data_IF_736865743542
#
_entry.id   IF_736865743542
#
_cell.length_a   1.000
_cell.length_b   1.000
_cell.length_c   1.000
_cell.angle_alpha   90.00
_cell.angle_beta   90.00
_cell.angle_gamma   90.00
#
_symmetry.space_group_name_H-M   'P 1'
#
loop_
_entity.id
_entity.type
_entity.pdbx_description
1 polymer ?
#
# COMPACT_ATOMS: atom_id res chain seq x y z
N UNK A 1 8.28 -0.15 -12.86
CA UNK A 1 7.68 0.89 -13.71
C UNK A 1 8.82 1.37 -14.63
N UNK A 2 9.79 1.70 -13.70
CA UNK A 2 11.14 2.49 -14.12
C UNK A 2 11.11 1.45 -14.92
N UNK A 3 11.49 0.52 -15.88
CA UNK A 3 12.27 -0.53 -16.60
C UNK A 3 11.23 -0.35 -17.84
N UNK A 4 10.40 -0.34 -17.36
CA UNK A 4 8.94 -0.65 -18.62
C UNK A 4 8.41 0.42 -18.89
N UNK A 5 8.51 1.96 -18.49
CA UNK A 5 7.59 2.70 -18.59
C UNK A 5 8.75 3.50 -19.96
N UNK A 6 10.35 3.20 -20.07
CA UNK A 6 10.61 4.23 -21.31
C UNK A 6 10.58 4.25 -22.59
N UNK A 7 9.22 2.71 -22.80
CA UNK A 7 8.84 1.58 -24.05
C UNK A 7 7.39 2.21 -24.37
N UNK A 8 6.78 2.93 -22.97
CA UNK A 8 5.60 2.97 -22.70
C UNK A 8 5.14 4.74 -23.14
N UNK A 9 5.68 5.19 -22.58
CA UNK A 9 5.87 6.41 -22.55
C UNK A 9 4.57 6.92 -22.29
N UNK A 10 3.75 6.37 -21.36
CA UNK A 10 2.40 7.13 -21.16
C UNK A 10 2.46 7.74 -20.03
N UNK A 11 1.71 8.45 -19.64
CA UNK A 11 1.04 9.16 -18.25
C UNK A 11 0.85 8.09 -17.41
N UNK A 12 1.51 8.57 -15.99
CA UNK A 12 1.37 7.83 -14.78
C UNK A 12 0.72 8.79 -13.73
N UNK A 13 -0.05 7.74 -13.26
CA UNK A 13 -1.22 8.41 -11.93
C UNK A 13 -1.07 7.58 -10.75
N UNK A 14 -0.83 8.41 -9.61
CA UNK A 14 -0.91 7.73 -8.20
C UNK A 14 -0.71 8.68 -7.41
N UNK A 15 -1.26 8.08 -6.43
CA UNK A 15 -1.46 9.06 -4.73
C UNK A 15 0.17 10.18 -4.48
N UNK A 16 -0.52 10.61 -3.37
CA UNK A 16 0.51 10.97 -3.18
C UNK A 16 2.40 10.46 -2.69
N UNK A 17 1.86 9.84 -1.91
CA UNK A 17 2.73 9.03 -1.35
C UNK A 17 3.08 7.76 -2.38
N UNK A 18 2.91 7.48 -3.01
CA UNK A 18 3.32 6.86 -4.16
C UNK A 18 4.07 7.72 -5.28
N UNK A 19 3.71 8.50 -5.88
CA UNK A 19 4.46 9.58 -6.54
C UNK A 19 5.72 9.57 -6.07
N UNK A 20 5.95 10.35 -4.93
CA UNK A 20 6.94 10.54 -4.70
C UNK A 20 8.25 9.18 -4.62
N UNK A 21 7.51 7.93 -4.12
CA UNK A 21 8.10 6.82 -4.43
C UNK A 21 8.84 6.05 -6.18
N UNK A 22 7.95 6.72 -6.64
CA UNK A 22 8.11 6.43 -8.50
C UNK A 22 9.11 7.74 -8.42
N UNK A 23 8.90 9.24 -8.21
CA UNK A 23 10.12 9.90 -8.51
C UNK A 23 11.11 9.12 -8.23
N UNK A 24 11.19 8.67 -6.83
CA UNK A 24 12.69 8.67 -6.00
C UNK A 24 13.19 7.51 -7.74
N UNK A 25 12.45 6.33 -7.84
CA UNK A 25 12.83 5.35 -8.80
C UNK A 25 13.15 5.66 -10.22
N UNK A 26 12.36 7.04 -10.95
CA UNK A 26 12.77 7.34 -12.02
C UNK A 26 13.95 8.08 -11.77
N UNK A 27 14.28 9.08 -10.47
CA UNK A 27 15.66 9.77 -10.61
C UNK A 27 16.60 8.88 -10.45
N UNK A 28 16.89 7.68 -9.90
CA UNK A 28 17.98 6.63 -9.49
C UNK A 28 18.38 6.23 -10.80
N UNK A 29 17.63 5.96 -11.87
CA UNK A 29 17.75 5.77 -13.43
C UNK A 29 17.72 7.05 -14.38
N UNK A 30 18.25 8.55 -13.89
CA UNK A 30 17.99 9.71 -14.31
C UNK A 30 16.52 10.08 -15.56
N UNK A 31 15.47 9.31 -15.56
CA UNK A 31 15.10 9.68 -16.17
C UNK A 31 13.82 10.93 -15.35
N UNK A 32 13.54 11.44 -16.55
CA UNK A 32 12.63 12.62 -16.05
C UNK A 32 10.99 12.36 -16.33
N UNK A 33 10.16 12.25 -15.28
CA UNK A 33 8.59 11.82 -15.70
C UNK A 33 7.76 13.26 -15.26
N UNK A 34 8.62 14.30 -14.69
CA UNK A 34 7.63 15.46 -14.47
C UNK A 34 6.44 15.77 -15.41
N UNK A 35 6.29 15.87 -16.55
CA UNK A 35 5.10 15.79 -17.77
C UNK A 35 4.31 14.77 -17.62
N UNK A 36 4.46 13.67 -16.90
CA UNK A 36 3.78 12.29 -17.28
C UNK A 36 3.64 11.84 -16.09
N UNK A 37 3.58 12.56 -14.81
CA UNK A 37 2.96 12.07 -13.59
C UNK A 37 1.76 13.09 -13.02
N UNK A 38 1.09 12.41 -13.03
CA UNK A 38 -0.07 12.80 -11.97
C UNK A 38 -0.78 12.73 -10.97
N UNK A 39 -0.55 13.51 -10.13
CA UNK A 39 -1.36 13.03 -8.64
C UNK A 39 -2.70 12.77 -8.54
N UNK A 40 -3.14 11.80 -8.05
CA UNK A 40 -4.42 12.52 -7.82
C UNK A 40 -4.74 11.58 -6.06
N UNK A 41 -6.07 12.71 -5.99
CA UNK A 41 -6.48 12.02 -4.46
C UNK A 41 -6.83 11.22 -4.05
N UNK A 42 -6.79 10.23 -2.54
CA UNK A 42 -7.36 9.40 -2.51
C UNK A 42 -9.12 9.24 -2.24
N UNK A 43 -9.72 7.92 -3.23
CA UNK A 43 -11.02 8.31 -3.24
C UNK A 43 -11.32 9.38 -4.63
N UNK A 44 -10.71 9.50 -5.37
CA UNK A 44 -10.56 10.32 -6.77
C UNK A 44 -11.36 9.41 -7.84
N UNK A 45 -11.89 9.97 -8.62
CA UNK A 45 -12.26 9.10 -10.23
C UNK A 45 -11.59 9.49 -11.28
N UNK A 46 -11.44 9.42 -12.09
CA UNK A 46 -10.38 9.72 -12.66
C UNK A 46 -10.95 8.88 -14.43
N UNK A 47 -11.34 9.70 -15.28
CA UNK A 47 -11.80 9.27 -16.73
C UNK A 47 -10.58 9.09 -17.96
N UNK A 48 -10.38 7.65 -18.84
CA UNK A 48 -9.52 7.89 -19.63
C UNK A 48 -10.36 7.14 -20.68
N UNK A 49 -10.50 7.88 -21.98
CA UNK A 49 -11.22 7.29 -22.88
C UNK A 49 -12.36 6.46 -22.37
N UNK A 50 -12.94 5.20 -22.92
CA UNK A 50 -13.88 4.81 -22.51
C UNK A 50 -14.15 4.54 -21.07
N UNK A 51 -13.02 4.51 -20.22
CA UNK A 51 -12.74 4.01 -18.84
C UNK A 51 -12.94 5.33 -17.72
N UNK A 52 -13.97 4.57 -16.76
CA UNK A 52 -14.35 5.28 -15.68
C UNK A 52 -12.89 4.77 -14.58
N UNK A 53 -12.54 4.98 -13.89
CA UNK A 53 -11.58 4.06 -12.73
C UNK A 53 -11.67 4.96 -11.53
N UNK A 54 -12.14 4.62 -9.98
CA UNK A 54 -12.28 4.77 -8.72
C UNK A 54 -11.10 4.07 -8.51
N UNK A 55 -10.40 5.17 -7.90
CA UNK A 55 -9.45 5.05 -6.58
C UNK A 55 -10.54 4.39 -5.03
N UNK A 56 -9.71 3.22 -4.63
CA UNK A 56 -10.68 2.64 -3.37
C UNK A 56 -9.50 2.29 -2.43
N UNK A 57 -9.53 3.13 -1.23
CA UNK A 57 -8.82 3.16 0.14
C UNK A 57 -9.12 1.61 0.85
N UNK A 58 -8.04 1.04 0.31
CA UNK A 58 -7.37 -0.29 1.25
C UNK A 58 -6.74 0.15 2.60
N UNK A 59 -6.49 -1.09 3.03
CA UNK A 59 -5.45 -1.86 4.23
C UNK A 59 -4.37 -2.19 3.62
N UNK A 60 -3.10 -2.10 3.98
CA UNK A 60 -1.97 -2.99 3.50
C UNK A 60 -0.63 -2.34 4.53
N UNK A 61 0.51 -2.74 3.77
CA UNK A 61 1.67 -2.17 4.92
C UNK A 61 2.36 -0.60 4.55
N UNK A 62 1.47 0.13 2.99
CA UNK A 62 2.11 1.40 3.09
C UNK A 62 1.21 2.48 3.47
N UNK A 63 1.27 3.65 3.28
CA UNK A 63 0.29 4.88 3.94
C UNK A 63 -0.92 4.70 2.98
N UNK A 64 -0.69 4.91 1.39
CA UNK A 64 -1.97 4.89 0.78
C UNK A 64 -2.42 3.65 -0.36
N UNK A 65 -2.70 2.47 0.61
CA UNK A 65 -2.74 1.73 -0.88
C UNK A 65 -4.19 1.19 -1.06
N UNK A 66 -4.44 1.29 -2.40
CA UNK A 66 -5.44 1.40 -2.88
C UNK A 66 -5.82 0.01 -4.24
N UNK A 67 -7.24 -0.10 -4.06
CA UNK A 67 -7.80 -0.49 -5.15
C UNK A 67 -8.24 0.20 -6.35
N UNK A 68 -8.71 -0.43 -7.39
CA UNK A 68 -8.80 -0.11 -8.34
C UNK A 68 -10.52 -0.60 -8.82
N UNK A 69 -11.46 0.08 -8.86
CA UNK A 69 -12.38 0.14 -9.38
C UNK A 69 -12.59 0.92 -11.20
N UNK A 70 -12.53 -0.59 -12.50
CA UNK A 70 -12.68 -0.35 -13.35
C UNK A 70 -13.65 -0.54 -13.92
N UNK A 71 -14.52 1.11 -14.42
CA UNK A 71 -15.84 0.57 -15.16
C UNK A 71 -15.78 0.75 -16.88
N UNK A 72 -15.69 -0.02 -17.60
CA UNK A 72 -15.91 -0.47 -18.70
C UNK A 72 -17.09 -0.58 -19.54
N UNK A 73 -17.30 -0.22 -20.86
CA UNK A 73 -18.35 -0.53 -21.71
C UNK A 73 -19.07 -1.95 -21.21
N UNK A 74 -18.18 -2.67 -21.31
CA UNK A 74 -18.62 -4.09 -20.63
C UNK A 74 -19.00 -4.57 -19.28
N UNK A 75 -18.75 -3.88 -18.52
CA UNK A 75 -19.20 -3.82 -17.10
C UNK A 75 -17.76 -3.60 -16.03
N UNK A 76 -18.01 -4.02 -14.79
CA UNK A 76 -16.75 -3.47 -13.71
C UNK A 76 -15.77 -4.20 -13.69
N UNK A 77 -14.47 -4.30 -13.58
CA UNK A 77 -13.22 -4.93 -13.03
C UNK A 77 -13.08 -4.14 -11.60
N UNK A 78 -13.09 -5.17 -11.24
CA UNK A 78 -11.70 -4.74 -9.56
C UNK A 78 -10.82 -5.63 -9.56
N UNK A 79 -9.81 -4.33 -9.08
CA UNK A 79 -8.27 -4.92 -9.10
C UNK A 79 -8.13 -4.18 -7.73
N UNK A 80 -7.08 -5.17 -6.77
CA UNK A 80 -7.04 -4.96 -5.30
C UNK A 80 -6.16 -4.32 -5.43
N UNK A 81 -4.87 -5.08 -5.98
CA UNK A 81 -3.70 -4.53 -5.46
C UNK A 81 -3.21 -5.43 -4.27
N UNK A 82 -2.08 -4.80 -3.70
CA UNK A 82 -1.58 -5.73 -2.71
C UNK A 82 -2.51 -5.06 -1.29
N UNK A 83 -3.51 -6.11 -0.73
CA UNK A 83 -4.68 -6.01 -0.05
C UNK A 83 -4.95 -6.86 1.29
N UNK A 84 -5.11 -5.90 2.57
CA UNK A 84 -5.90 -6.57 3.38
C UNK A 84 -7.11 -5.66 3.90
N UNK A 85 -7.70 -6.75 4.87
CA UNK A 85 -8.91 -5.91 5.52
C UNK A 85 -8.10 -5.76 7.20
N UNK A 86 -7.47 -4.84 7.48
CA UNK A 86 -6.80 -4.18 8.52
C UNK A 86 -8.07 -3.20 9.66
N UNK A 87 -8.96 -3.73 10.42
CA UNK A 87 -9.57 -2.97 11.25
C UNK A 87 -9.13 -1.90 11.99
N UNK A 88 -7.59 -2.14 12.45
CA UNK A 88 -7.38 -0.79 13.15
C UNK A 88 -5.17 -0.79 12.73
N UNK A 89 -5.43 -0.24 11.48
CA UNK A 89 -4.15 -0.07 10.66
C UNK A 89 -3.63 0.99 11.57
N UNK A 90 -2.45 0.98 12.03
CA UNK A 90 -1.54 1.55 12.35
C UNK A 90 -1.40 2.80 11.70
N UNK A 91 -1.53 2.86 10.32
CA UNK A 91 -0.81 3.85 9.59
C UNK A 91 -1.84 4.10 8.28
N UNK A 92 -2.38 4.92 7.49
CA UNK A 92 -3.08 5.12 6.31
C UNK A 92 -4.60 5.31 7.07
N UNK A 93 -5.48 5.05 6.37
CA UNK A 93 -6.95 4.91 6.46
C UNK A 93 -7.41 3.70 6.17
N UNK A 94 -8.56 3.49 7.35
CA UNK A 94 -9.40 2.54 7.36
C UNK A 94 -9.66 1.99 5.61
N UNK A 95 -10.09 0.79 5.49
CA UNK A 95 -11.07 0.34 4.22
C UNK A 95 -12.33 1.15 4.39
N UNK A 96 -12.03 1.68 2.89
CA UNK A 96 -14.16 2.07 2.28
C UNK A 96 -14.52 1.03 2.45
N UNK A 97 -15.13 0.75 3.42
CA UNK A 97 -16.12 -0.77 3.11
C UNK A 97 -17.19 -0.40 2.37
N UNK A 98 -18.12 1.11 2.52
CA UNK A 98 -19.15 1.22 1.84
C UNK A 98 -18.54 1.35 0.33
N UNK A 99 -17.60 2.20 -0.29
CA UNK A 99 -17.56 2.19 -1.66
C UNK A 99 -17.50 0.47 -1.74
N UNK A 100 -16.61 -0.28 -1.13
CA UNK A 100 -16.64 -1.64 -1.85
C UNK A 100 -17.79 -2.38 -1.70
N UNK A 101 -18.44 -2.14 -1.05
CA UNK A 101 -20.36 -2.73 -0.87
C UNK A 101 -21.03 -1.96 -2.27
N UNK A 102 -21.10 -0.66 -2.74
CA UNK A 102 -21.47 -0.18 -3.83
C UNK A 102 -21.02 -0.59 -4.88
N UNK A 103 -19.51 -0.84 -4.90
CA UNK A 103 -19.03 -1.38 -6.26
C UNK A 103 -19.52 -3.12 -6.54
N UNK A 104 -19.31 -3.68 -5.21
CA UNK A 104 -20.16 -5.38 -5.71
C UNK A 104 -22.11 -5.04 -5.77
N UNK A 105 -22.56 -4.20 -5.35
CA UNK A 105 -23.81 -4.01 -5.48
C UNK A 105 -24.21 -3.44 -7.44
N UNK A 106 -23.26 -2.51 -7.58
CA UNK A 106 -23.46 -2.54 -8.93
C UNK A 106 -23.24 -3.62 -9.81
N UNK A 107 -22.55 -5.00 -9.63
CA UNK A 107 -22.19 -5.89 -9.95
C UNK A 107 -20.62 -5.78 -10.74
N UNK A 108 -19.75 -6.90 -10.57
CA UNK A 108 -17.95 -6.80 -10.53
C UNK A 108 -18.36 -8.22 -11.48
N UNK A 109 -17.34 -7.99 -13.17
CA UNK A 109 -17.56 -8.99 -13.86
C UNK A 109 -16.66 -9.94 -13.88
N UNK A 110 -15.71 -9.19 -13.48
CA UNK A 110 -14.41 -10.05 -13.17
C UNK A 110 -13.34 -9.08 -11.76
N UNK A 111 -12.60 -9.63 -11.29
CA UNK A 111 -11.75 -9.37 -9.53
C UNK A 111 -10.35 -10.19 -10.10
N UNK A 112 -9.51 -9.27 -10.10
CA UNK A 112 -8.07 -9.36 -10.45
C UNK A 112 -7.38 -8.92 -8.59
N UNK A 113 -6.80 -10.03 -7.82
CA UNK A 113 -7.20 -9.86 -6.42
C UNK A 113 -5.71 -10.39 -6.00
N UNK A 114 -4.89 -9.75 -5.01
CA UNK A 114 -3.81 -11.04 -4.86
C UNK A 114 -4.49 -11.57 -3.96
N UNK A 115 -4.16 -12.99 -3.93
CA UNK A 115 -4.20 -13.86 -3.37
C UNK A 115 -3.33 -14.47 -3.00
N UNK A 116 -1.85 -14.00 -2.18
CA UNK A 116 -0.59 -14.78 -1.94
C UNK A 116 -0.78 -15.17 -0.75
N UNK A 117 -2.43 -14.73 0.42
CA UNK A 117 -2.11 -15.88 1.32
C UNK A 117 -3.57 -17.08 1.57
N UNK A 118 -4.14 -17.27 -0.04
CA UNK A 118 -5.13 -18.19 -0.17
C UNK A 118 -5.52 -19.12 0.02
N UNK A 119 -4.00 -19.85 0.51
CA UNK A 119 -4.22 -21.16 1.54
C UNK A 119 -4.08 -21.28 2.91
N UNK A 120 -3.70 -20.38 3.79
CA UNK A 120 -3.52 -19.64 4.80
C UNK A 120 -4.45 -19.70 5.46
N UNK A 121 -5.24 -20.59 5.86
CA UNK A 121 -6.26 -20.52 7.11
C UNK A 121 -6.58 -19.51 8.19
N UNK A 122 -7.71 -18.90 8.27
CA UNK A 122 -7.72 -17.89 9.52
C UNK A 122 -7.91 -16.46 9.35
N UNK A 123 -7.41 -15.55 9.72
CA UNK A 123 -7.25 -14.13 9.55
C UNK A 123 -6.44 -13.30 9.56
N UNK A 124 -5.56 -12.76 8.97
CA UNK A 124 -4.86 -11.50 9.09
C UNK A 124 -4.61 -11.02 10.09
N UNK A 125 -4.06 -10.99 11.34
CA UNK A 125 -4.33 -10.20 12.21
C UNK A 125 -4.09 -8.47 12.00
N UNK A 126 -4.16 -8.08 12.79
CA UNK A 126 -3.64 -6.23 12.96
C UNK A 126 -2.50 -6.02 12.87
N UNK A 127 -1.86 -5.04 12.22
CA UNK A 127 -0.49 -4.66 12.54
C UNK A 127 -0.25 -3.98 14.09
N UNK A 128 -1.32 -3.67 15.06
CA UNK A 128 -1.13 -3.04 16.12
C UNK A 128 -0.97 -3.99 17.16
N UNK A 129 -1.28 -5.89 16.68
CA UNK A 129 -1.75 -6.99 17.48
C UNK A 129 -0.47 -7.04 17.25
N UNK A 130 0.40 -7.10 15.79
CA UNK A 130 2.24 -7.31 15.91
C UNK A 130 2.56 -6.43 16.64
N UNK A 131 2.95 -5.02 16.27
CA UNK A 131 3.60 -4.13 17.61
C UNK A 131 3.53 -4.40 18.98
N UNK A 132 1.97 -4.90 19.17
CA UNK A 132 2.14 -5.37 21.41
C UNK A 132 2.99 -6.39 21.11
N UNK A 133 2.84 -7.27 20.29
CA UNK A 133 3.79 -8.49 20.58
C UNK A 133 5.14 -8.21 20.64
N UNK A 134 5.78 -7.39 19.63
CA UNK A 134 6.85 -6.89 19.54
C UNK A 134 7.58 -6.20 20.42
N UNK A 135 6.79 -5.19 21.14
CA UNK A 135 6.96 -4.46 22.14
C UNK A 135 7.13 -5.21 23.50
N UNK A 136 6.64 -6.01 23.58
CA UNK A 136 6.79 -7.53 24.85
C UNK A 136 7.76 -8.20 24.72
N UNK A 137 7.94 -8.53 23.14
CA UNK A 137 9.69 -9.49 23.04
C UNK A 137 10.61 -8.35 23.34
N UNK A 138 10.67 -7.32 22.47
CA UNK A 138 11.74 -6.34 22.88
C UNK A 138 12.35 -5.87 24.30
N UNK A 139 11.26 -5.37 25.39
CA UNK A 139 10.98 -5.11 26.54
C UNK A 139 11.50 -6.17 27.18
N UNK A 140 11.82 -7.02 26.85
CA UNK A 140 12.52 -8.14 27.64
C UNK A 140 13.57 -8.75 27.35
N UNK A 141 14.57 -8.12 26.05
CA UNK A 141 15.68 -8.30 25.62
C UNK A 141 16.60 -7.03 26.68
N UNK A 142 17.63 -7.83 27.12
CA UNK A 142 19.05 -6.99 27.80
C UNK A 142 19.81 -6.55 26.68
N UNK A 143 20.28 -7.21 25.79
CA UNK A 143 21.36 -7.09 24.81
C UNK A 143 20.87 -6.29 23.57
N UNK A 144 21.48 -6.02 22.46
CA UNK A 144 21.23 -5.93 20.64
C UNK A 144 20.29 -6.92 20.56
N UNK A 145 18.95 -5.80 19.78
CA UNK A 145 18.09 -6.62 18.93
C UNK A 145 18.43 -6.28 17.66
N UNK A 146 17.82 -7.50 16.54
CA UNK A 146 18.04 -7.24 15.06
C UNK A 146 16.88 -7.30 14.76
N UNK A 147 15.79 -6.50 13.60
CA UNK A 147 14.71 -6.67 13.30
C UNK A 147 15.20 -6.50 11.49
N UNK A 148 14.23 -7.74 11.35
CA UNK A 148 14.05 -7.97 9.34
C UNK A 148 13.04 -8.05 9.72
N UNK A 149 12.77 -6.98 8.45
CA UNK A 149 11.78 -6.64 7.78
C UNK A 149 11.67 -6.13 6.27
N UNK A 150 10.74 -6.10 5.57
CA UNK A 150 10.57 -5.72 4.29
C UNK A 150 10.81 -4.37 3.86
N UNK A 151 11.73 -3.64 3.70
CA UNK A 151 11.79 -2.70 3.47
C UNK A 151 10.44 -1.40 2.68
N UNK A 152 9.43 -2.14 1.71
CA UNK A 152 8.52 -1.89 1.53
C UNK A 152 7.11 -1.81 3.21
N UNK A 153 7.76 -2.15 3.70
CA UNK A 153 6.65 -2.48 5.37
C UNK A 153 6.70 -1.07 5.94
N UNK A 154 6.53 0.07 5.41
CA UNK A 154 6.37 1.28 6.52
C UNK A 154 5.84 1.51 7.58
N UNK A 155 3.99 0.79 7.91
CA UNK A 155 3.78 0.22 9.00
C UNK A 155 4.53 -0.48 10.24
N UNK A 156 5.41 -1.60 9.35
CA UNK A 156 6.66 -1.89 10.90
C UNK A 156 7.37 -1.37 11.09
N UNK A 157 7.74 -0.60 10.28
CA UNK A 157 8.92 0.35 10.25
C UNK A 157 8.29 1.76 11.48
N UNK A 158 7.31 1.95 11.50
CA UNK A 158 6.76 2.79 12.37
C UNK A 158 6.65 2.38 13.90
N UNK A 159 5.96 1.31 13.79
CA UNK A 159 6.01 -0.29 15.05
C UNK A 159 7.28 -0.19 15.63
N UNK A 160 8.59 -0.31 14.84
CA UNK A 160 9.95 -0.45 15.48
C UNK A 160 9.88 1.07 15.97
N UNK A 161 9.87 1.92 15.18
CA UNK A 161 10.25 3.11 16.04
C UNK A 161 9.42 4.03 17.32
N UNK A 162 8.17 3.15 17.33
CA UNK A 162 7.60 3.56 18.11
C UNK A 162 8.13 2.34 19.77
N UNK A 163 8.55 1.64 19.56
CA UNK A 163 8.73 0.21 20.62
C UNK A 163 10.56 0.60 20.52
N UNK A 164 11.14 1.53 19.84
CA UNK A 164 12.36 1.94 20.54
C UNK A 164 12.43 3.50 21.54
N UNK A 165 11.58 3.80 20.83
CA UNK A 165 11.12 5.09 21.76
C UNK A 165 10.64 4.57 23.39
N UNK A 166 9.80 3.41 23.14
CA UNK A 166 8.86 3.54 24.50
C UNK A 166 9.95 2.36 25.58
N UNK A 167 10.90 1.59 24.38
CA UNK A 167 12.35 0.86 25.81
C UNK A 167 13.22 1.93 25.63
N UNK A 168 13.36 3.05 25.34
CA UNK A 168 14.76 4.19 25.29
C UNK A 168 15.79 3.16 24.72
N UNK A 169 15.80 2.77 23.68
CA UNK A 169 16.63 2.01 22.40
C UNK A 169 16.81 3.12 21.30
N UNK A 170 18.15 2.94 20.83
CA UNK A 170 18.74 3.51 19.75
C UNK A 170 18.81 2.76 18.45
N UNK A 171 18.25 3.61 17.20
CA UNK A 171 17.71 2.89 16.21
C UNK A 171 19.17 2.84 15.31
N UNK A 172 19.26 2.17 14.26
CA UNK A 172 20.01 1.90 13.45
C UNK A 172 19.94 0.98 12.49
N UNK A 173 19.44 1.67 11.03
CA UNK A 173 18.96 1.35 9.43
C UNK A 173 20.01 0.98 9.25
N UNK A 174 19.98 -0.02 8.53
CA UNK A 174 20.57 -1.15 7.35
C UNK A 174 20.06 -1.25 6.39
N UNK A 175 20.59 -1.01 5.55
CA UNK A 175 19.65 -1.52 4.15
C UNK A 175 19.71 0.15 3.25
N UNK A 176 19.22 -0.83 1.63
CA UNK A 176 19.38 0.44 0.75
C UNK A 176 17.61 1.13 0.35
N UNK A 177 16.92 0.73 1.42
CA UNK A 177 15.13 0.81 0.92
C UNK A 177 14.66 2.52 2.35
#
# INVERSE_FOLDING_TARGET
>A
ISHIWPKLKCKIYATPFTAVLIQEKFKEKKIDITNYLKIVDLNSQIKLGPFEIDFVTLTHSILEPNGLSITTPEGVVLHTGDWKVDPNPLIGNKVDEKKLRSIGEKGVIAMICDSTNVFSPGRAGSENDVRESLLKIISNQKKRVLVTSFASNVARMESIFYIAKQTKRNISLIGRS
#
